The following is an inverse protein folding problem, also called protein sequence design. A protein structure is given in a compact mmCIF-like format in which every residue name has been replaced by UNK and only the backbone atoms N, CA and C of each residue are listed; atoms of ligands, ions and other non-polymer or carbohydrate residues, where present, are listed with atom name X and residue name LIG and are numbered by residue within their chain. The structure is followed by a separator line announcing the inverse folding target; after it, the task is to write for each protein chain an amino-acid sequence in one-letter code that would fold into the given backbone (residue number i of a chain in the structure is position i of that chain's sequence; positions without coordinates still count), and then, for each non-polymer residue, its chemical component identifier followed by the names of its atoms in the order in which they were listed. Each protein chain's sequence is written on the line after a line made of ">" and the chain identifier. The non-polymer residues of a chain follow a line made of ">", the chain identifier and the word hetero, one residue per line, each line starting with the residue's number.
data_IF_830419501205
#
_entry.id   IF_830419501205
#
_cell.length_a   1.000
_cell.length_b   1.000
_cell.length_c   1.000
_cell.angle_alpha   90.00
_cell.angle_beta   90.00
_cell.angle_gamma   90.00
#
_symmetry.space_group_name_H-M   'P 1'
#
loop_
_entity.id
_entity.type
_entity.pdbx_description
1 polymer ?
#
# COMPACT_ATOMS: atom_id res chain seq x y z
N UNK A 1 -3.43 -0.66 -8.66
CA UNK A 1 -3.84 -0.01 -9.77
C UNK A 1 -5.03 0.82 -9.02
N UNK A 2 -5.87 0.03 -8.22
CA UNK A 2 -6.81 1.14 -7.78
C UNK A 2 -6.38 2.18 -6.55
N UNK A 3 -5.40 1.49 -5.79
CA UNK A 3 -5.09 2.54 -4.66
C UNK A 3 -4.56 3.74 -5.39
N UNK A 4 -3.34 3.29 -6.43
CA UNK A 4 -2.77 4.48 -7.34
C UNK A 4 -3.78 5.68 -7.38
N UNK A 5 -4.79 5.39 -8.19
CA UNK A 5 -6.02 6.44 -8.32
C UNK A 5 -6.15 7.24 -7.60
N UNK A 6 -6.09 7.12 -6.45
CA UNK A 6 -6.78 7.74 -4.76
C UNK A 6 -5.50 9.10 -4.69
N UNK A 7 -4.54 8.87 -5.18
CA UNK A 7 -3.45 10.13 -4.87
C UNK A 7 -3.28 10.83 -5.78
N UNK A 8 -3.16 12.28 -5.56
CA UNK A 8 -2.79 13.63 -6.55
C UNK A 8 -2.50 13.35 -7.70
N UNK A 9 -1.32 12.64 -8.18
CA UNK A 9 -0.66 12.77 -9.16
C UNK A 9 0.08 11.44 -9.32
N UNK A 10 -0.23 10.84 -10.61
CA UNK A 10 1.02 9.85 -11.20
C UNK A 10 1.60 10.05 -12.21
N UNK A 11 3.01 9.85 -12.22
CA UNK A 11 4.26 9.33 -12.91
C UNK A 11 4.28 8.40 -13.62
N UNK A 12 3.36 7.25 -13.84
CA UNK A 12 3.04 6.01 -14.31
C UNK A 12 2.51 6.44 -16.31
N UNK A 13 3.67 6.61 -16.86
CA UNK A 13 3.60 7.11 -18.76
C UNK A 13 3.18 8.53 -18.67
N UNK A 14 4.43 9.02 -17.84
CA UNK A 14 3.83 10.90 -17.95
C UNK A 14 3.33 11.21 -16.55
N UNK A 15 2.92 12.37 -16.66
CA UNK A 15 2.31 13.35 -15.41
C UNK A 15 0.66 13.04 -15.41
N UNK A 16 -0.06 12.25 -14.68
CA UNK A 16 -1.64 12.36 -14.48
C UNK A 16 -1.69 13.05 -13.17
N UNK A 17 -2.57 13.95 -13.50
CA UNK A 17 -3.75 13.74 -12.32
C UNK A 17 -4.97 12.91 -11.79
N UNK A 18 -4.72 12.11 -10.33
CA UNK A 18 -5.42 11.43 -9.72
C UNK A 18 -6.69 12.10 -9.40
N UNK A 19 -7.43 11.27 -8.51
CA UNK A 19 -8.58 11.65 -7.53
C UNK A 19 -8.56 12.52 -6.56
N UNK A 20 -7.05 12.80 -6.41
CA UNK A 20 -6.95 13.93 -4.53
C UNK A 20 -7.40 13.56 -3.81
N UNK A 21 -8.13 12.50 -3.04
CA UNK A 21 -8.77 12.11 -2.21
C UNK A 21 -7.50 11.61 -1.05
N UNK A 22 -6.38 11.42 -0.98
CA UNK A 22 -5.13 10.73 -0.55
C UNK A 22 -3.90 12.30 -0.72
N UNK A 23 -3.37 13.13 -0.12
CA UNK A 23 -2.49 13.43 -0.24
C UNK A 23 -0.98 12.80 -0.86
N UNK A 24 -0.54 12.96 -2.01
CA UNK A 24 0.68 11.72 -1.81
C UNK A 24 0.84 11.78 -3.86
N UNK A 25 1.97 11.30 -4.26
CA UNK A 25 1.96 11.19 -5.31
C UNK A 25 2.31 9.60 -5.74
N UNK A 26 2.47 9.07 -6.80
CA UNK A 26 2.90 7.93 -7.42
C UNK A 26 3.94 8.22 -8.08
N UNK A 27 5.16 7.19 -7.93
CA UNK A 27 6.82 7.45 -8.64
C UNK A 27 6.97 6.27 -8.84
N UNK A 28 7.96 5.99 -9.91
CA UNK A 28 8.70 4.82 -10.14
C UNK A 28 9.61 4.06 -8.91
N UNK A 29 9.32 2.91 -8.66
CA UNK A 29 10.04 2.17 -7.60
C UNK A 29 11.45 2.05 -7.81
N UNK A 30 11.98 1.57 -9.04
CA UNK A 30 13.11 1.80 -9.27
C UNK A 30 13.90 3.00 -9.19
N UNK A 31 13.41 4.02 -9.41
CA UNK A 31 14.16 5.38 -9.05
C UNK A 31 14.64 5.71 -7.56
N UNK A 32 13.90 4.68 -6.46
CA UNK A 32 14.52 5.25 -5.23
C UNK A 32 14.99 4.07 -4.17
N UNK A 33 15.06 3.12 -4.76
CA UNK A 33 15.56 1.44 -4.32
C UNK A 33 16.78 1.94 -4.06
N UNK A 34 17.49 1.54 -2.86
CA UNK A 34 18.48 1.34 -2.62
C UNK A 34 19.90 0.46 -2.74
N UNK A 35 18.97 -0.77 -3.27
CA UNK A 35 19.46 -2.07 -3.31
C UNK A 35 19.83 -2.65 -4.77
N UNK A 36 20.73 -2.42 -5.25
CA UNK A 36 20.52 -2.47 -6.82
C UNK A 36 20.29 -4.12 -7.17
N UNK A 37 20.46 -5.13 -5.86
CA UNK A 37 20.02 -6.23 -6.56
C UNK A 37 18.85 -7.05 -6.88
N UNK A 38 17.98 -5.50 -5.87
CA UNK A 38 16.02 -5.90 -5.59
C UNK A 38 16.33 -5.72 -7.05
N UNK A 39 14.99 -6.54 -7.43
CA UNK A 39 14.06 -6.14 -8.99
C UNK A 39 13.11 -5.87 -9.31
N UNK A 40 12.51 -4.97 -9.85
CA UNK A 40 11.46 -3.77 -10.43
C UNK A 40 10.63 -5.13 -11.43
N UNK A 41 9.52 -5.53 -11.34
CA UNK A 41 8.36 -5.20 -10.26
C UNK A 41 8.87 -5.91 -9.35
N UNK A 42 8.56 -5.19 -7.68
CA UNK A 42 8.57 -5.98 -6.26
C UNK A 42 7.05 -7.06 -6.78
N UNK A 43 7.36 -7.84 -6.60
CA UNK A 43 6.42 -9.33 -6.77
C UNK A 43 6.91 -10.23 -5.67
N UNK A 44 5.69 -10.78 -4.88
CA UNK A 44 5.84 -11.64 -4.10
C UNK A 44 5.26 -11.45 -3.10
N UNK A 45 5.50 -12.47 -1.76
CA UNK A 45 4.63 -12.24 -0.28
C UNK A 45 5.65 -11.64 0.59
N UNK A 46 5.40 -10.43 1.33
CA UNK A 46 6.46 -9.69 1.92
C UNK A 46 5.58 -9.25 3.15
N UNK A 47 6.27 -9.38 4.29
CA UNK A 47 5.66 -8.74 5.33
C UNK A 47 4.95 -7.40 6.02
N UNK A 48 3.79 -7.30 6.03
CA UNK A 48 2.80 -6.28 6.73
C UNK A 48 3.21 -5.28 8.01
N UNK A 49 4.33 -4.24 7.70
CA UNK A 49 3.82 -3.64 9.27
C UNK A 49 2.95 -2.60 9.24
N UNK A 50 2.38 -3.02 10.26
CA UNK A 50 1.09 -1.82 10.54
C UNK A 50 2.23 -0.82 11.76
N UNK A 51 1.80 0.39 11.03
CA UNK A 51 2.25 2.02 11.22
C UNK A 51 1.69 2.24 12.60
N UNK A 52 2.55 2.38 13.75
CA UNK A 52 2.38 2.85 15.27
C UNK A 52 1.50 3.66 15.35
N UNK A 53 0.45 3.16 16.23
CA UNK A 53 -0.75 4.10 16.15
C UNK A 53 -1.81 3.52 15.24
N UNK A 54 -2.02 2.94 14.04
CA UNK A 54 -2.62 2.33 13.37
C UNK A 54 -3.32 1.08 13.92
N UNK A 55 -2.75 0.54 14.82
CA UNK A 55 -3.04 -0.92 15.10
C UNK A 55 -4.77 -1.19 15.07
N UNK A 56 -5.16 -0.25 15.83
CA UNK A 56 -6.40 0.01 16.31
C UNK A 56 -7.60 0.22 15.02
N UNK A 57 -7.27 0.29 14.07
CA UNK A 57 -7.51 0.74 12.71
C UNK A 57 -8.80 -0.50 12.31
N UNK A 58 -10.06 0.02 12.05
CA UNK A 58 -11.16 -1.05 11.52
C UNK A 58 -10.54 -2.10 10.66
N UNK A 59 -9.83 -1.66 9.87
CA UNK A 59 -9.39 -2.55 8.57
C UNK A 59 -8.18 -3.52 9.08
N UNK A 60 -7.52 -3.54 9.98
CA UNK A 60 -7.07 -4.40 10.90
C UNK A 60 -7.71 -5.23 11.85
N UNK A 61 -9.09 -5.12 12.11
CA UNK A 61 -10.16 -6.05 12.87
C UNK A 61 -9.56 -7.26 12.96
N UNK A 62 -9.32 -7.84 12.34
CA UNK A 62 -8.99 -9.78 12.22
C UNK A 62 -7.83 -9.75 11.64
N UNK A 63 -6.41 -9.14 11.78
CA UNK A 63 -5.14 -8.45 10.70
C UNK A 63 -3.95 -8.44 11.96
N UNK A 64 -3.34 -9.50 12.15
CA UNK A 64 -2.29 -9.19 13.42
C UNK A 64 -0.94 -8.49 12.78
N UNK A 65 -0.03 -7.78 13.50
CA UNK A 65 1.08 -7.15 12.90
C UNK A 65 1.89 -8.86 12.51
N UNK A 66 2.73 -7.88 11.02
CA UNK A 66 3.52 -9.25 10.95
C UNK A 66 2.96 -9.93 9.70
N UNK A 67 2.19 -10.52 9.36
CA UNK A 67 1.19 -11.22 8.42
C UNK A 67 2.02 -10.44 7.04
N UNK A 68 2.12 -11.26 5.88
CA UNK A 68 2.17 -11.53 4.77
C UNK A 68 1.16 -11.44 3.90
N UNK A 69 1.44 -10.41 2.96
CA UNK A 69 0.49 -10.07 2.06
C UNK A 69 1.45 -9.76 0.34
N UNK A 70 0.77 -10.22 -0.50
CA UNK A 70 1.07 -10.28 -1.79
C UNK A 70 0.94 -9.13 -2.43
N UNK A 71 2.56 -9.05 -3.19
CA UNK A 71 2.52 -7.54 -4.06
C UNK A 71 2.93 -7.87 -5.77
N UNK A 72 2.74 -6.95 -6.35
CA UNK A 72 2.72 -7.31 -7.73
C UNK A 72 2.89 -5.34 -8.50
N UNK A 73 3.84 -4.77 -8.28
CA UNK A 73 3.74 -3.23 -8.58
C UNK A 73 4.82 -2.95 -8.99
N UNK A 74 4.97 -1.58 -10.32
CA UNK A 74 6.04 -1.04 -10.07
C UNK A 74 6.34 0.34 -10.03
N UNK A 75 5.28 0.61 -9.49
CA UNK A 75 5.05 2.18 -8.41
C UNK A 75 4.51 2.33 -7.73
N UNK A 76 5.20 2.95 -6.81
CA UNK A 76 4.57 3.12 -5.26
C UNK A 76 4.00 4.85 -4.88
N UNK A 77 3.16 4.74 -3.94
CA UNK A 77 2.83 6.12 -3.51
C UNK A 77 3.82 6.87 -2.53
N UNK A 78 3.84 7.92 -2.53
CA UNK A 78 4.91 8.82 -1.94
C UNK A 78 4.63 10.16 -1.24
N UNK A 79 4.96 10.66 -0.02
CA UNK A 79 4.52 11.61 0.72
C UNK A 79 3.23 11.54 1.24
N UNK A 80 2.99 10.37 1.81
CA UNK A 80 1.49 10.36 2.12
C UNK A 80 1.34 9.67 3.35
N UNK A 81 3.24 9.38 4.08
CA UNK A 81 2.98 9.21 5.62
C UNK A 81 1.81 9.25 6.52
N UNK A 82 1.07 10.41 6.51
CA UNK A 82 0.02 11.40 7.42
C UNK A 82 -1.20 10.02 7.58
N UNK A 83 -1.43 9.44 6.01
CA UNK A 83 -2.38 8.98 5.46
C UNK A 83 -2.18 7.50 5.57
N UNK A 84 -0.51 6.66 5.60
CA UNK A 84 -0.21 5.51 5.53
C UNK A 84 -1.05 4.85 6.98
N UNK A 85 -1.35 3.41 6.49
CA UNK A 85 -2.01 2.18 8.17
C UNK A 85 -1.00 1.48 7.94
N UNK A 86 -0.45 0.67 6.77
CA UNK A 86 0.74 -0.01 7.00
C UNK A 86 2.09 0.12 5.78
N UNK A 87 2.92 -0.60 5.87
CA UNK A 87 3.45 -0.12 4.62
C UNK A 87 5.02 -1.52 5.14
N UNK A 88 5.30 -2.05 4.09
CA UNK A 88 6.40 -3.42 3.93
C UNK A 88 8.06 -2.71 3.44
N UNK A 89 9.11 -3.25 3.89
CA UNK A 89 10.14 -3.31 2.94
C UNK A 89 10.62 -3.59 2.03
N UNK A 90 11.05 -2.79 1.27
CA UNK A 90 11.69 -3.21 0.29
C UNK A 90 12.37 -2.85 -0.62
N UNK A 91 13.77 -2.76 0.60
CA UNK A 91 15.14 -1.75 0.37
C UNK A 91 14.25 -0.29 0.94
N UNK A 92 13.60 0.36 0.74
CA UNK A 92 12.49 1.31 1.11
C UNK A 92 11.50 1.07 1.47
N UNK A 93 11.20 1.96 2.66
CA UNK A 93 9.43 1.45 3.33
C UNK A 93 8.48 1.76 1.69
N UNK A 94 8.07 0.60 1.81
CA UNK A 94 6.79 1.39 0.72
C UNK A 94 5.13 0.89 1.06
N UNK A 95 4.45 1.96 0.62
CA UNK A 95 3.48 2.27 1.54
C UNK A 95 2.30 0.95 1.02
N UNK A 96 1.84 0.04 1.78
CA UNK A 96 1.09 -0.63 1.61
C UNK A 96 -0.16 -0.63 1.87
N UNK A 97 -0.99 0.42 2.65
CA UNK A 97 -2.56 0.37 2.82
C UNK A 97 -2.27 1.85 3.01
N UNK A 98 -3.86 2.28 2.81
CA UNK A 98 -3.47 3.89 3.46
C UNK A 98 -4.94 4.45 3.68
N UNK A 99 -5.76 5.51 4.49
CA UNK A 99 -6.84 5.86 4.56
C UNK A 99 -7.06 7.00 4.68
N UNK A 100 -8.17 7.69 4.04
CA UNK A 100 -8.50 8.91 4.61
C UNK A 100 -9.75 9.38 4.78
N UNK A 101 -10.55 9.13 6.17
CA UNK A 101 -12.14 9.11 6.30
C UNK A 101 -12.27 8.09 6.28
N UNK A 102 -13.62 7.43 5.47
CA UNK A 102 -14.12 6.33 5.00
C UNK A 102 -13.03 6.08 3.47
N UNK A 103 -12.38 6.41 2.82
CA UNK A 103 -11.33 6.01 1.47
C UNK A 103 -10.52 5.08 2.18
N UNK A 104 -10.55 3.98 1.69
CA UNK A 104 -9.32 3.12 1.94
C UNK A 104 -8.72 2.75 0.60
N UNK A 105 -7.35 2.08 0.39
CA UNK A 105 -6.57 1.56 -0.57
C UNK A 105 -5.78 0.78 -0.19
N UNK A 106 -5.21 -0.35 -1.03
CA UNK A 106 -4.13 -0.76 -0.69
C UNK A 106 -3.30 -1.64 -2.37
N UNK A 107 -1.61 -1.35 -1.86
CA UNK A 107 -0.98 -1.60 -2.85
C UNK A 107 -0.76 -3.07 -3.01
N UNK A 108 -0.91 -3.98 -2.41
CA UNK A 108 -1.01 -5.29 -2.11
C UNK A 108 -2.18 -5.90 -2.39
N UNK A 109 -2.29 -6.82 -3.07
CA UNK A 109 -3.68 -7.64 -3.58
C UNK A 109 -4.62 -8.32 -2.32
N UNK A 110 -4.82 -7.89 -1.59
CA UNK A 110 -6.16 -8.64 -0.57
C UNK A 110 -6.20 -10.07 -0.95
N UNK A 111 -6.66 -10.08 -2.92
CA UNK A 111 -7.46 -11.60 -3.17
C UNK A 111 -6.37 -12.25 -3.31
N UNK A 112 -5.42 -11.88 -3.40
CA UNK A 112 -3.97 -12.79 -4.27
C UNK A 112 -3.17 -13.06 -2.40
N UNK A 113 -3.57 -12.70 -1.25
CA UNK A 113 -3.11 -12.51 0.12
C UNK A 113 -3.43 -13.88 0.80
N UNK A 114 -4.36 -14.79 0.64
CA UNK A 114 -4.36 -16.38 1.36
C UNK A 114 -5.76 -15.59 2.49
N UNK A 115 -5.50 -15.96 3.69
CA UNK A 115 -6.54 -15.79 4.82
C UNK A 115 -6.00 -14.58 5.06
N UNK A 116 -5.37 -13.98 5.10
CA UNK A 116 -4.81 -12.61 5.63
C UNK A 116 -5.62 -11.56 4.63
N UNK A 117 -5.38 -11.86 3.49
CA UNK A 117 -6.14 -10.47 2.15
C UNK A 117 -7.68 -11.05 2.60
N UNK A 118 -8.14 -11.95 2.94
CA UNK A 118 -10.05 -12.31 3.06
C UNK A 118 -10.61 -11.66 4.40
N UNK A 119 -9.12 -11.99 5.39
CA UNK A 119 -10.01 -11.26 6.79
C UNK A 119 -9.63 -9.41 6.45
N UNK A 120 -8.65 -9.14 6.02
CA UNK A 120 -8.70 -7.57 5.73
C UNK A 120 -10.39 -7.09 4.86
N UNK A 121 -10.66 -8.39 3.41
CA UNK A 121 -12.00 -7.92 2.65
C UNK A 121 -13.05 -8.20 3.69
N UNK A 122 -13.28 -9.03 4.38
CA UNK A 122 -14.29 -9.09 5.79
C UNK A 122 -14.20 -7.71 6.29
N UNK A 123 -12.66 -7.11 7.03
CA UNK A 123 -13.16 -6.15 8.09
C UNK A 123 -13.52 -4.55 7.27
N UNK A 124 -13.47 -4.65 6.12
CA UNK A 124 -13.59 -3.94 4.97
C UNK A 124 -15.20 -3.45 5.00
N UNK A 125 -15.22 -5.01 4.47
CA UNK A 125 -16.97 -5.36 4.41
C UNK A 125 -17.79 -4.75 5.63
N UNK A 126 -17.37 -4.99 6.85
CA UNK A 126 -18.09 -4.55 7.84
C UNK A 126 -18.07 -3.31 8.66
N UNK A 127 -17.50 -2.26 7.88
CA UNK A 127 -17.26 -1.12 8.13
C UNK A 127 -18.75 -0.13 8.23
#
# INVERSE_FOLDING_TARGET
>A
LGMQLLFEKSYEYGKHTGLGLIPGEVCPLADDLKDPSLKVPHIGWNRLDIVPGRENDPLFKYTKPGEYVYYVHSFYAKNCAANTLAASEYSIPVTGAVKNGLVYGTQFHPEKSGDTGLRMLRAFAEL
#
